data_IF_867554688772
#
_entry.id   IF_867554688772
#
_cell.length_a   1.000
_cell.length_b   1.000
_cell.length_c   1.000
_cell.angle_alpha   90.00
_cell.angle_beta   90.00
_cell.angle_gamma   90.00
#
_symmetry.space_group_name_H-M   'P 1'
#
loop_
_entity.id
_entity.type
_entity.pdbx_description
1 polymer ?
#
# COMPACT_ATOMS: atom_id res chain seq x y z
N UNK A 1 -9.20 26.86 -14.99
CA UNK A 1 -8.48 26.52 -13.51
C UNK A 1 -8.88 24.83 -13.13
N UNK A 2 -7.99 24.13 -12.75
CA UNK A 2 -8.58 22.68 -13.09
C UNK A 2 -7.87 22.30 -11.06
N UNK A 3 -9.19 22.19 -10.56
CA UNK A 3 -8.88 21.46 -9.29
C UNK A 3 -8.62 20.35 -9.36
N UNK A 4 -8.31 19.09 -8.21
CA UNK A 4 -8.81 17.96 -7.92
C UNK A 4 -10.04 17.57 -7.41
N UNK A 5 -10.92 16.75 -8.46
CA UNK A 5 -12.19 16.72 -8.24
C UNK A 5 -12.27 15.70 -7.24
N UNK A 6 -11.54 14.81 -6.72
CA UNK A 6 -11.68 13.65 -5.80
C UNK A 6 -10.86 13.06 -5.37
N UNK A 7 -10.48 13.07 -4.45
CA UNK A 7 -9.23 12.36 -2.72
C UNK A 7 -9.22 10.90 -3.15
N UNK A 8 -7.87 10.57 -3.49
CA UNK A 8 -8.24 8.78 -3.38
C UNK A 8 -6.97 8.29 -2.05
N UNK A 9 -7.70 7.23 -1.75
CA UNK A 9 -7.06 6.17 -0.48
C UNK A 9 -6.51 4.68 -1.16
N UNK A 10 -5.35 4.19 -0.82
CA UNK A 10 -5.26 2.89 -1.23
C UNK A 10 -5.06 2.16 0.13
N UNK A 11 -5.67 0.87 0.46
CA UNK A 11 -5.09 0.31 1.69
C UNK A 11 -4.34 -0.71 1.28
N UNK A 12 -2.68 -0.90 1.53
CA UNK A 12 -2.11 -1.97 1.58
C UNK A 12 -2.76 -3.16 2.27
N UNK A 13 -3.30 -3.04 2.93
CA UNK A 13 -4.23 -3.95 4.11
C UNK A 13 -4.86 -5.04 3.70
N UNK A 14 -5.63 -4.16 2.78
CA UNK A 14 -7.31 -4.61 2.26
C UNK A 14 -7.36 -4.75 0.56
N UNK A 15 -6.23 -4.45 0.32
CA UNK A 15 -6.24 -4.26 -1.42
C UNK A 15 -7.44 -3.03 -1.75
N UNK A 16 -8.13 -2.66 -1.12
CA UNK A 16 -9.08 -1.50 -1.29
C UNK A 16 -8.59 -0.18 -1.49
N UNK A 17 -9.60 0.40 -2.59
CA UNK A 17 -9.13 1.45 -3.06
C UNK A 17 -10.76 2.46 -2.95
N UNK A 18 -10.14 3.22 -2.08
CA UNK A 18 -11.46 4.95 -1.95
C UNK A 18 -11.04 5.92 -2.65
N UNK A 19 -11.91 6.26 -3.22
CA UNK A 19 -12.08 7.43 -4.10
C UNK A 19 -13.24 8.53 -3.74
N UNK A 20 -12.86 9.81 -3.14
CA UNK A 20 -13.48 10.62 -2.66
C UNK A 20 -14.72 11.49 -3.97
N UNK A 21 -15.63 10.81 -4.23
CA UNK A 21 -16.29 10.77 -5.95
C UNK A 21 -17.49 10.56 -5.51
N UNK A 22 -18.71 11.74 -5.91
CA UNK A 22 -19.83 11.36 -5.79
C UNK A 22 -20.45 10.61 -6.79
N UNK A 23 -19.51 10.39 -8.15
CA UNK A 23 -19.56 9.33 -8.98
C UNK A 23 -19.68 7.99 -9.28
N UNK A 24 -20.16 7.45 -10.00
CA UNK A 24 -20.42 5.84 -9.31
C UNK A 24 -19.02 5.15 -10.21
N UNK A 25 -18.73 4.32 -9.21
CA UNK A 25 -17.49 3.53 -9.35
C UNK A 25 -17.56 2.87 -10.95
N UNK A 26 -18.06 2.33 -11.42
CA UNK A 26 -18.14 1.81 -12.66
C UNK A 26 -17.07 2.83 -13.78
N UNK A 27 -18.32 4.09 -13.67
CA UNK A 27 -17.63 5.18 -14.17
C UNK A 27 -16.25 5.65 -14.21
N UNK A 28 -16.16 5.50 -12.83
CA UNK A 28 -14.32 6.13 -12.61
C UNK A 28 -13.39 5.07 -13.07
N UNK A 29 -14.02 3.67 -12.96
CA UNK A 29 -12.93 3.15 -13.16
C UNK A 29 -12.84 2.70 -15.27
N UNK A 30 -13.85 2.46 -15.61
CA UNK A 30 -14.26 2.93 -17.43
C UNK A 30 -13.88 3.86 -17.93
N UNK A 31 -13.49 4.95 -17.21
CA UNK A 31 -12.83 6.31 -17.71
C UNK A 31 -11.38 6.65 -17.79
N UNK A 32 -11.14 5.42 -17.14
CA UNK A 32 -9.39 5.39 -15.97
C UNK A 32 -9.31 6.74 -15.75
N UNK A 33 -10.07 7.35 -15.01
CA UNK A 33 -10.28 8.78 -13.97
C UNK A 33 -8.74 8.48 -13.34
N UNK A 34 -8.42 9.82 -12.57
CA UNK A 34 -6.65 10.43 -12.88
C UNK A 34 -6.53 9.41 -11.25
N UNK A 35 -7.82 10.23 -10.41
CA UNK A 35 -7.38 9.96 -9.25
C UNK A 35 -7.40 8.05 -9.23
N UNK A 36 -8.39 7.50 -9.62
CA UNK A 36 -8.04 5.68 -9.83
C UNK A 36 -7.25 5.68 -10.43
N UNK A 37 -6.64 6.33 -11.48
CA UNK A 37 -5.47 5.43 -12.14
C UNK A 37 -4.10 5.29 -11.12
N UNK A 38 -4.49 6.35 -10.34
CA UNK A 38 -2.88 6.66 -9.10
C UNK A 38 -3.00 6.10 -8.18
N UNK A 39 -4.27 5.77 -7.25
CA UNK A 39 -4.81 4.42 -6.85
C UNK A 39 -4.12 3.14 -7.23
N UNK A 40 -4.72 2.85 -8.15
CA UNK A 40 -3.94 1.54 -9.29
C UNK A 40 -2.61 1.38 -9.37
N UNK A 41 -1.94 2.52 -9.83
CA UNK A 41 -0.49 2.84 -9.50
C UNK A 41 -0.12 2.08 -8.38
N UNK A 42 -0.36 2.98 -6.85
CA UNK A 42 -0.40 1.68 -5.87
C UNK A 42 -0.63 0.44 -5.19
N UNK A 43 -1.89 0.02 -5.81
CA UNK A 43 -2.18 -1.19 -6.21
C UNK A 43 -0.83 -2.01 -6.78
N UNK A 44 -0.86 -1.87 -7.76
CA UNK A 44 0.53 -2.42 -8.42
C UNK A 44 1.84 -2.48 -8.13
N UNK A 45 1.92 -0.97 -7.29
CA UNK A 45 3.34 -1.45 -6.50
C UNK A 45 3.63 -2.11 -5.30
N UNK A 46 2.69 -2.29 -4.71
CA UNK A 46 1.84 -3.20 -3.49
C UNK A 46 2.12 -4.73 -3.38
N UNK A 47 1.68 -4.99 -5.10
CA UNK A 47 1.95 -6.43 -5.46
C UNK A 47 3.42 -6.85 -6.49
N UNK A 48 4.15 -5.85 -6.72
CA UNK A 48 5.16 -5.89 -6.75
C UNK A 48 6.57 -5.48 -6.66
N UNK A 49 6.37 -4.48 -5.73
CA UNK A 49 7.52 -4.23 -4.94
C UNK A 49 7.98 -5.02 -3.72
N UNK A 50 9.08 -5.58 -3.31
CA UNK A 50 9.39 -6.40 -1.83
C UNK A 50 9.03 -5.38 -0.68
N UNK A 51 9.32 -4.18 -1.06
CA UNK A 51 9.27 -2.74 0.74
C UNK A 51 7.07 -3.02 0.77
N UNK A 52 6.67 -3.21 -0.30
CA UNK A 52 5.47 -2.96 0.15
C UNK A 52 4.74 -4.36 0.44
N UNK A 53 5.38 -5.46 -0.18
CA UNK A 53 4.56 -6.96 0.11
C UNK A 53 5.31 -7.21 1.59
N UNK A 54 5.59 -6.44 2.06
CA UNK A 54 6.35 -6.86 3.26
C UNK A 54 5.05 -6.07 4.22
N UNK A 55 4.71 -4.97 4.69
CA UNK A 55 3.69 -4.69 5.18
C UNK A 55 2.11 -5.31 4.93
N UNK A 56 2.10 -5.95 3.93
CA UNK A 56 1.20 -7.08 3.78
C UNK A 56 0.81 -8.22 4.33
N UNK A 57 2.63 -9.01 4.12
CA UNK A 57 2.84 -9.92 4.77
C UNK A 57 2.67 -9.81 6.49
N UNK A 58 3.04 -8.58 7.03
CA UNK A 58 2.91 -7.65 8.43
C UNK A 58 1.28 -8.13 8.37
N UNK A 59 0.44 -7.45 7.98
CA UNK A 59 -1.04 -7.14 7.87
C UNK A 59 -1.71 -8.85 8.01
N UNK A 60 -1.21 -9.76 7.43
CA UNK A 60 -1.79 -10.77 7.62
C UNK A 60 -1.18 -11.85 9.03
N UNK A 61 -0.44 -11.97 9.65
CA UNK A 61 0.36 -11.94 10.70
C UNK A 61 -0.43 -11.18 11.62
N UNK A 62 -0.77 -10.47 11.94
CA UNK A 62 -1.74 -9.78 13.07
C UNK A 62 -2.91 -9.82 13.15
N UNK A 63 -3.54 -10.17 12.02
CA UNK A 63 -4.86 -10.78 11.53
C UNK A 63 -4.96 -12.46 12.24
N UNK A 64 -3.58 -13.29 11.80
CA UNK A 64 -4.00 -14.93 12.31
C UNK A 64 -3.29 -14.38 14.20
N UNK A 65 -2.98 -13.57 14.47
CA UNK A 65 -3.33 -13.68 15.84
C UNK A 65 -4.18 -13.39 16.75
N UNK A 66 -4.64 -11.96 15.57
CA UNK A 66 -5.97 -11.39 16.09
C UNK A 66 -7.06 -13.11 16.10
N UNK A 67 -7.34 -14.03 15.17
CA UNK A 67 -7.87 -14.99 15.23
C UNK A 67 -7.76 -16.01 16.09
N UNK A 68 -6.97 -16.28 16.06
CA UNK A 68 -5.53 -17.20 17.32
C UNK A 68 -6.37 -16.31 19.32
N UNK A 69 -6.29 -15.22 18.96
CA UNK A 69 -6.56 -14.54 20.72
C UNK A 69 -8.47 -14.79 20.74
N UNK A 70 -9.14 -14.81 19.19
CA UNK A 70 -10.70 -14.78 19.52
C UNK A 70 -10.72 -16.32 19.90
N UNK A 71 -10.34 -17.24 18.66
CA UNK A 71 -10.54 -18.49 19.57
C UNK A 71 -10.08 -19.31 20.50
N UNK A 72 -8.86 -18.74 21.33
CA UNK A 72 -8.69 -19.22 22.39
C UNK A 72 -9.44 -18.75 24.08
N UNK A 73 -10.34 -17.30 23.39
CA UNK A 73 -10.88 -17.00 24.24
C UNK A 73 -12.44 -16.42 23.97
N UNK A 74 -13.07 -17.44 22.88
CA UNK A 74 -13.82 -17.00 22.22
C UNK A 74 -15.40 -16.00 22.42
N UNK A 75 -14.51 -14.58 22.57
CA UNK A 75 -15.01 -13.19 22.45
C UNK A 75 -13.86 -12.11 21.72
N UNK A 76 -14.46 -11.21 21.16
CA UNK A 76 -13.69 -10.44 20.16
C UNK A 76 -13.02 -9.21 21.23
N UNK A 77 -11.54 -9.28 21.26
CA UNK A 77 -10.89 -8.56 22.51
C UNK A 77 -10.73 -7.48 22.03
N UNK A 78 -11.09 -6.18 23.22
CA UNK A 78 -11.30 -4.98 22.71
C UNK A 78 -10.60 -4.47 24.06
N UNK A 79 -9.17 -3.71 23.93
CA UNK A 79 -8.58 -3.28 22.55
C UNK A 79 -7.80 -4.88 22.52
N UNK A 80 -7.22 -5.07 21.32
CA UNK A 80 -6.17 -5.93 20.78
C UNK A 80 -4.66 -5.64 21.01
N UNK A 81 -4.06 -6.29 21.73
CA UNK A 81 -2.70 -6.21 21.99
C UNK A 81 -2.05 -7.77 21.79
N UNK A 82 -1.18 -7.66 21.24
CA UNK A 82 -0.17 -9.12 20.55
C UNK A 82 1.11 -8.70 21.96
N UNK A 83 1.76 -9.57 22.38
CA UNK A 83 3.27 -9.35 23.02
C UNK A 83 3.93 -10.38 22.20
N UNK A 84 3.88 -10.33 21.13
CA UNK A 84 4.94 -10.64 19.87
C UNK A 84 5.96 -9.89 19.35
N UNK A 85 7.29 -10.37 19.91
CA UNK A 85 8.72 -9.60 19.99
C UNK A 85 8.74 -9.04 18.49
N UNK A 86 8.34 -10.56 17.63
CA UNK A 86 9.19 -10.14 16.46
C UNK A 86 8.64 -9.42 15.35
N UNK A 87 6.87 -9.13 15.95
CA UNK A 87 5.95 -8.40 15.16
C UNK A 87 6.18 -6.66 15.71
N UNK A 88 6.47 -6.60 17.47
CA UNK A 88 6.66 -5.43 17.35
C UNK A 88 7.98 -4.98 16.65
N UNK A 89 8.90 -5.68 16.76
CA UNK A 89 10.26 -5.51 15.98
C UNK A 89 9.76 -4.86 14.44
N UNK A 90 8.93 -5.18 13.82
CA UNK A 90 8.76 -5.22 12.26
C UNK A 90 7.95 -3.95 12.19
N UNK A 91 6.92 -3.64 13.09
CA UNK A 91 5.79 -2.59 13.05
C UNK A 91 6.71 -1.12 13.56
N UNK A 92 7.70 -1.45 14.81
CA UNK A 92 8.56 0.26 14.53
C UNK A 92 9.45 0.33 13.25
N UNK A 93 9.95 -0.83 12.58
CA UNK A 93 10.50 -1.24 11.52
C UNK A 93 9.66 -0.37 10.72
N UNK A 94 8.71 -0.78 9.61
CA UNK A 94 7.66 -0.19 8.91
C UNK A 94 7.42 1.49 9.48
N UNK A 95 6.92 1.63 10.59
CA UNK A 95 6.64 3.03 11.07
C UNK A 95 7.77 4.05 10.80
N UNK A 96 9.34 3.90 11.16
CA UNK A 96 10.27 4.68 10.51
C UNK A 96 10.49 4.55 9.35
N UNK A 97 10.73 2.97 8.36
CA UNK A 97 10.90 3.33 7.22
C UNK A 97 10.00 3.96 6.01
N UNK A 98 8.20 4.12 6.83
CA UNK A 98 7.64 4.32 5.68
C UNK A 98 7.32 5.76 5.81
N UNK A 99 8.05 6.48 6.78
CA UNK A 99 8.33 8.22 7.13
C UNK A 99 6.53 8.48 7.62
N UNK A 100 6.61 9.83 7.44
CA UNK A 100 5.16 10.55 8.32
C UNK A 100 4.50 11.51 7.29
N UNK A 101 3.47 11.41 7.17
CA UNK A 101 2.64 12.74 6.35
C UNK A 101 2.99 13.84 7.23
N UNK A 102 3.47 15.15 6.78
CA UNK A 102 3.47 15.67 7.40
C UNK A 102 2.85 16.98 6.63
N UNK A 103 1.47 17.94 6.92
CA UNK A 103 1.41 18.70 6.42
C UNK A 103 2.34 20.00 6.03
N UNK A 104 2.67 20.51 5.42
CA UNK A 104 3.97 22.14 5.08
C UNK A 104 2.96 22.93 4.72
N UNK A 105 2.94 24.00 5.89
CA UNK A 105 2.29 25.18 5.64
C UNK A 105 3.17 26.25 5.19
N UNK A 106 4.57 26.24 4.89
CA UNK A 106 5.21 26.97 4.59
C UNK A 106 5.77 27.03 3.33
N UNK A 107 5.80 27.88 2.34
CA UNK A 107 6.63 28.54 1.32
C UNK A 107 8.28 28.19 1.22
N UNK A 108 8.21 27.07 0.65
CA UNK A 108 10.00 26.37 0.74
C UNK A 108 10.35 26.83 -0.29
N UNK A 109 12.25 27.49 -0.39
CA UNK A 109 12.98 27.56 -0.62
C UNK A 109 13.98 26.76 -1.74
N UNK A 110 14.49 26.12 -0.33
CA UNK A 110 15.04 24.96 -0.98
C UNK A 110 16.18 23.98 0.59
N UNK A 111 16.37 23.02 -0.20
CA UNK A 111 16.78 21.85 0.92
C UNK A 111 17.84 22.45 1.46
N UNK A 112 18.41 22.49 2.61
CA UNK A 112 19.56 23.20 3.14
C UNK A 112 20.58 21.66 3.24
N UNK A 113 19.96 20.86 4.34
CA UNK A 113 20.82 19.34 4.49
C UNK A 113 19.80 18.20 4.82
N UNK A 114 20.82 17.34 4.64
CA UNK A 114 19.81 15.95 4.59
C UNK A 114 20.68 15.27 5.95
N UNK A 115 20.45 15.46 7.18
CA UNK A 115 20.68 14.53 8.27
C UNK A 115 20.17 13.10 8.33
N UNK A 116 21.07 11.69 8.07
CA UNK A 116 20.94 10.60 8.90
C UNK A 116 21.40 10.52 10.44
N UNK A 117 20.12 9.71 10.35
CA UNK A 117 20.05 9.09 12.29
C UNK A 117 19.83 7.76 12.15
N UNK A 118 20.58 6.98 12.96
CA UNK A 118 19.57 5.52 13.47
C UNK A 118 19.41 5.46 14.07
N UNK A 119 17.63 5.45 13.60
CA UNK A 119 16.65 5.48 14.29
C UNK A 119 16.28 4.10 15.24
N UNK A 120 16.35 3.00 14.90
CA UNK A 120 16.25 1.28 15.83
C UNK A 120 17.77 0.65 15.49
N UNK A 121 17.90 -0.27 16.19
CA UNK A 121 18.96 -1.08 15.97
C UNK A 121 18.39 -1.98 16.55
N UNK A 122 18.11 -3.61 16.28
CA UNK A 122 18.00 -4.82 16.66
C UNK A 122 18.97 -6.27 16.30
N UNK A 123 19.17 -6.82 17.01
CA UNK A 123 20.29 -7.77 17.00
C UNK A 123 19.21 -9.21 16.31
N UNK A 124 19.43 -9.23 15.02
CA UNK A 124 19.37 -10.38 14.21
C UNK A 124 20.70 -11.70 14.08
N UNK A 125 20.49 -13.14 14.33
CA UNK A 125 20.88 -13.80 13.94
C UNK A 125 22.44 -13.18 14.57
N UNK A 126 23.05 -12.90 15.79
CA UNK A 126 24.36 -12.22 16.29
C UNK A 126 25.05 -11.51 15.48
N UNK A 127 24.09 -10.38 14.43
CA UNK A 127 24.77 -9.41 13.68
C UNK A 127 23.76 -8.32 14.35
N UNK A 128 23.68 -7.25 14.32
CA UNK A 128 23.30 -6.03 14.53
C UNK A 128 22.96 -5.36 13.15
N UNK A 129 21.55 -5.16 13.00
CA UNK A 129 20.91 -4.42 12.16
C UNK A 129 20.53 -2.69 12.98
N UNK A 130 20.82 -1.96 11.68
CA UNK A 130 20.66 -0.66 11.60
C UNK A 130 19.33 -0.17 10.53
N UNK A 131 18.43 0.85 10.98
CA UNK A 131 17.36 0.75 10.47
C UNK A 131 17.68 2.65 10.81
N UNK A 132 18.10 3.38 9.26
CA UNK A 132 18.13 4.84 9.35
C UNK A 132 16.43 5.65 9.03
N UNK A 133 16.60 6.40 9.86
CA UNK A 133 15.69 7.86 9.53
C UNK A 133 16.46 9.16 8.69
N UNK A 134 15.78 9.70 8.00
CA UNK A 134 16.38 11.15 7.34
C UNK A 134 15.63 12.05 7.30
N UNK A 135 16.25 12.91 8.00
CA UNK A 135 15.57 14.69 8.24
C UNK A 135 15.92 15.52 7.03
N UNK A 136 15.15 16.02 6.06
CA UNK A 136 15.32 16.91 5.33
C UNK A 136 15.30 18.25 6.04
N UNK A 137 16.26 19.18 6.02
CA UNK A 137 15.43 20.60 6.52
C UNK A 137 16.52 21.53 5.53
N UNK A 138 14.82 21.91 5.17
CA UNK A 138 14.81 23.09 4.41
C UNK A 138 14.85 24.69 4.67
N UNK A 139 15.33 25.70 4.65
CA UNK A 139 14.70 27.03 4.68
C UNK A 139 13.58 27.10 3.95
N UNK A 140 12.61 27.95 4.65
CA UNK A 140 11.24 28.57 4.30
C UNK A 140 11.97 30.20 3.55
N UNK A 141 10.56 30.28 2.86
CA UNK A 141 10.88 31.86 2.81
C UNK A 141 10.27 32.94 3.53
N UNK A 142 9.92 31.99 4.67
CA UNK A 142 9.36 32.89 5.85
C UNK A 142 10.67 33.38 6.93
N UNK A 143 10.19 34.80 7.38
CA UNK A 143 11.41 35.48 8.52
C UNK A 143 10.63 35.09 9.77
N UNK A 144 11.51 34.59 10.18
CA UNK A 144 11.50 34.54 12.04
C UNK A 144 11.12 36.12 12.78
N UNK A 145 9.88 36.25 12.82
CA UNK A 145 9.57 38.00 13.37
C UNK A 145 10.82 38.53 14.93
N UNK A 146 11.28 37.01 15.93
CA UNK A 146 12.39 38.06 16.31
C UNK A 146 13.77 37.89 16.13
N UNK A 147 14.17 37.03 15.58
CA UNK A 147 15.53 36.69 14.80
C UNK A 147 15.85 37.61 13.66
N UNK A 148 15.11 38.10 12.98
CA UNK A 148 14.98 38.44 11.41
C UNK A 148 15.62 37.08 10.33
N UNK A 149 15.78 36.00 10.89
CA UNK A 149 16.14 35.11 9.89
C UNK A 149 15.38 34.17 9.32
N UNK A 150 15.63 34.16 8.01
CA UNK A 150 14.48 32.41 7.67
C UNK A 150 14.45 31.05 8.52
N UNK A 151 12.93 31.00 8.30
CA UNK A 151 12.40 30.19 9.66
C UNK A 151 12.96 28.93 8.65
N UNK A 152 13.14 27.81 9.44
CA UNK A 152 13.66 26.26 9.17
C UNK A 152 12.68 25.48 9.19
N UNK A 153 12.30 24.66 8.20
CA UNK A 153 11.14 23.09 8.32
C UNK A 153 12.02 21.74 8.10
N UNK A 154 11.83 20.91 8.97
CA UNK A 154 12.16 19.63 9.07
C UNK A 154 11.59 18.68 8.97
N UNK A 155 11.29 17.99 8.04
CA UNK A 155 10.63 16.71 7.40
C UNK A 155 11.50 16.07 7.46
N UNK A 156 10.63 14.75 7.91
CA UNK A 156 10.92 13.28 7.81
C UNK A 156 10.87 12.73 6.68
N UNK A 157 11.84 12.23 5.71
CA UNK A 157 11.02 11.18 4.09
C UNK A 157 11.15 9.88 4.58
N UNK A 158 10.69 9.27 3.90
CA UNK A 158 10.27 7.96 4.31
C UNK A 158 10.33 7.10 2.61
N UNK A 159 9.34 6.02 2.99
CA UNK A 159 9.27 5.17 1.46
C UNK A 159 7.72 5.71 1.03
N UNK A 160 6.71 6.43 1.64
CA UNK A 160 5.82 7.30 1.60
C UNK A 160 6.08 8.07 0.45
N UNK A 161 7.10 9.32 0.72
CA UNK A 161 7.84 9.93 -0.45
C UNK A 161 7.89 9.33 -1.63
N UNK A 162 8.81 8.20 -1.71
CA UNK A 162 8.78 7.26 -2.95
C UNK A 162 8.16 7.23 -3.69
N UNK A 163 6.56 6.19 -3.18
CA UNK A 163 5.75 5.75 -3.82
C UNK A 163 4.85 6.51 -4.34
N UNK A 164 4.78 7.80 -3.97
CA UNK A 164 3.56 8.75 -4.09
C UNK A 164 4.58 9.83 -4.96
N UNK A 165 5.61 9.74 -4.99
CA UNK A 165 6.40 10.49 -6.16
C UNK A 165 6.06 9.64 -7.58
N UNK A 166 6.97 8.15 -7.28
CA UNK A 166 6.09 7.35 -8.74
C UNK A 166 4.82 7.88 -9.18
N UNK A 167 4.05 6.98 -8.52
CA UNK A 167 2.32 7.51 -8.66
C UNK A 167 1.99 9.17 -8.99
N UNK A 168 2.53 10.15 -8.57
CA UNK A 168 2.30 11.32 -9.30
C UNK A 168 2.84 11.64 -10.03
N UNK A 169 4.11 11.15 -10.79
CA UNK A 169 5.09 11.32 -11.65
C UNK A 169 4.55 10.90 -12.91
N UNK A 170 3.60 9.60 -13.00
CA UNK A 170 3.08 9.19 -13.88
C UNK A 170 1.76 9.57 -14.13
N UNK A 171 0.95 9.41 -12.98
CA UNK A 171 -0.06 10.33 -12.98
C UNK A 171 -0.26 12.05 -14.06
N UNK A 172 0.62 12.80 -13.44
CA UNK A 172 1.08 13.93 -13.99
C UNK A 172 1.30 14.37 -15.06
N UNK A 173 2.15 13.35 -15.65
CA UNK A 173 2.18 12.88 -17.15
C UNK A 173 1.46 12.91 -17.97
N UNK A 174 0.02 12.09 -17.65
CA UNK A 174 -0.70 12.14 -18.85
C UNK A 174 -2.17 12.47 -18.14
N UNK A 175 -2.25 13.25 -17.19
CA UNK A 175 -3.28 13.95 -16.36
C UNK A 175 -3.29 15.31 -15.96
N UNK A 176 -2.20 15.78 -16.23
CA UNK A 176 -1.69 17.40 -15.77
C UNK A 176 -2.14 17.66 -14.01
N UNK A 177 -1.61 17.20 -13.15
CA UNK A 177 -2.43 17.04 -11.68
C UNK A 177 -1.31 17.76 -11.14
N UNK A 178 -2.25 18.70 -10.00
CA UNK A 178 -1.47 19.65 -9.35
C UNK A 178 -1.54 19.19 -7.89
N UNK A 179 -0.70 18.55 -7.47
CA UNK A 179 -0.72 17.97 -5.84
C UNK A 179 0.31 19.46 -4.61
N UNK A 180 -0.12 18.92 -3.62
CA UNK A 180 0.80 19.43 -2.84
C UNK A 180 2.10 18.93 -2.40
N UNK A 181 3.25 19.66 -2.04
CA UNK A 181 4.99 19.50 -2.38
C UNK A 181 4.62 18.37 -1.45
N UNK A 182 4.61 17.87 -0.40
CA UNK A 182 5.05 16.62 0.42
C UNK A 182 3.95 15.90 0.38
N UNK A 183 3.62 14.52 -0.01
CA UNK A 183 4.85 13.56 -0.37
C UNK A 183 5.73 13.42 -1.56
N UNK A 184 4.74 14.37 -2.48
CA UNK A 184 4.88 14.43 -4.42
C UNK A 184 6.57 15.27 -4.93
N UNK A 185 6.70 16.15 -4.06
CA UNK A 185 7.99 16.39 -4.66
C UNK A 185 9.37 16.43 -3.46
N UNK A 186 9.31 15.56 -2.88
CA UNK A 186 10.36 15.36 -1.81
C UNK A 186 11.87 14.86 -2.50
N UNK A 187 11.37 13.49 -3.06
CA UNK A 187 12.59 13.53 -3.94
C UNK A 187 13.30 14.05 -5.28
N UNK A 188 12.50 15.32 -5.74
CA UNK A 188 12.94 16.15 -6.51
C UNK A 188 13.83 17.24 -5.62
N UNK A 189 13.60 17.60 -4.50
CA UNK A 189 14.14 18.29 -3.72
C UNK A 189 15.91 17.72 -3.29
N UNK A 190 15.59 16.32 -2.91
CA UNK A 190 16.87 15.00 -2.70
C UNK A 190 17.55 15.75 -4.06
N UNK A 191 17.28 15.13 -5.12
CA UNK A 191 18.06 15.35 -6.60
C UNK A 191 18.79 16.88 -6.70
N UNK A 192 17.57 17.78 -6.92
CA UNK A 192 18.43 18.93 -6.59
C UNK A 192 19.46 19.49 -5.82
N UNK A 193 19.13 18.93 -4.24
CA UNK A 193 20.53 18.80 -3.48
C UNK A 193 21.65 18.58 -3.44
N UNK A 194 21.69 17.32 -4.36
CA UNK A 194 23.03 16.40 -5.28
C UNK A 194 23.26 17.03 -6.88
N UNK A 195 22.67 18.05 -6.97
CA UNK A 195 23.03 18.65 -8.28
C UNK A 195 22.55 18.10 -9.43
N UNK A 196 21.61 17.36 -9.16
CA UNK A 196 21.35 16.09 -10.22
C UNK A 196 19.57 16.55 -10.53
N UNK A 197 19.36 18.29 -10.56
CA UNK A 197 17.92 18.19 -10.79
C UNK A 197 17.73 18.06 -12.16
N UNK A 198 18.91 18.26 -12.91
CA UNK A 198 18.67 18.13 -14.43
C UNK A 198 18.62 16.46 -15.25
N UNK A 199 18.99 15.64 -14.67
CA UNK A 199 18.77 13.99 -14.97
C UNK A 199 17.18 13.86 -15.67
N UNK A 200 16.90 13.02 -16.53
CA UNK A 200 15.70 12.80 -16.75
C UNK A 200 14.67 12.27 -16.33
N UNK A 201 13.57 12.69 -16.07
CA UNK A 201 12.57 11.69 -15.29
C UNK A 201 12.73 10.89 -14.97
N UNK A 202 12.35 10.06 -15.82
CA UNK A 202 12.53 8.46 -16.21
C UNK A 202 13.92 7.50 -15.84
N UNK A 203 15.05 8.46 -15.44
CA UNK A 203 15.89 8.34 -14.41
C UNK A 203 15.98 8.25 -13.11
N UNK A 204 15.45 9.33 -12.95
CA UNK A 204 15.11 9.40 -11.39
C UNK A 204 13.88 8.51 -10.77
N UNK A 205 12.91 8.07 -11.82
CA UNK A 205 11.71 7.18 -11.32
C UNK A 205 12.44 5.58 -11.61
N UNK A 206 13.57 5.38 -12.46
CA UNK A 206 14.26 4.39 -12.60
C UNK A 206 14.88 4.27 -10.90
N UNK A 207 15.98 5.10 -10.26
CA UNK A 207 16.21 4.93 -9.07
C UNK A 207 15.64 5.10 -7.89
N UNK A 208 14.56 5.82 -7.82
CA UNK A 208 13.29 5.56 -6.86
C UNK A 208 12.92 3.96 -6.97
N UNK A 209 12.54 3.76 -7.78
CA UNK A 209 11.26 2.44 -8.15
C UNK A 209 12.79 0.80 -7.60
N UNK A 210 14.09 1.59 -8.08
CA UNK A 210 15.51 0.72 -7.51
C UNK A 210 15.66 0.53 -5.99
N UNK A 211 15.35 1.55 -5.45
CA UNK A 211 15.55 1.93 -3.85
C UNK A 211 14.30 0.86 -3.41
N UNK A 212 13.27 1.43 -3.56
CA UNK A 212 11.99 0.57 -3.56
C UNK A 212 12.30 -0.61 -3.28
N UNK A 213 13.20 -1.68 -3.55
CA UNK A 213 13.40 -3.53 -3.26
C UNK A 213 14.06 -3.26 -2.24
N UNK A 214 14.48 -1.94 -1.47
CA UNK A 214 15.56 -1.92 -0.14
C UNK A 214 13.79 -1.82 1.14
N UNK A 215 14.59 -2.56 2.30
CA UNK A 215 13.71 -2.47 3.57
C UNK A 215 13.91 -0.97 4.24
N UNK A 216 14.80 -0.07 3.51
CA UNK A 216 15.06 1.30 3.92
C UNK A 216 15.09 2.06 2.90
N UNK A 217 14.04 2.08 2.07
CA UNK A 217 14.30 2.68 0.80
C UNK A 217 15.25 4.32 0.49
N UNK A 218 14.55 5.04 1.81
CA UNK A 218 15.51 6.58 1.59
C UNK A 218 17.24 6.29 1.44
N UNK A 219 17.73 5.56 2.65
CA UNK A 219 18.73 4.91 3.23
C UNK A 219 19.68 4.69 1.44
N UNK A 220 18.90 4.08 1.08
CA UNK A 220 18.90 2.59 -0.24
C UNK A 220 19.25 3.91 -1.70
N UNK A 221 18.32 5.05 -2.26
CA UNK A 221 18.25 5.97 -2.84
C UNK A 221 19.23 6.78 -2.64
N UNK A 222 19.31 7.26 -0.97
CA UNK A 222 20.42 8.17 -1.11
C UNK A 222 22.12 7.31 -1.21
N UNK A 223 22.05 6.42 -0.87
CA UNK A 223 23.45 5.54 -1.32
C UNK A 223 23.58 5.77 -3.00
N UNK A 224 22.68 5.09 -3.47
CA UNK A 224 22.69 4.70 -4.89
C UNK A 224 23.36 6.56 -5.99
N UNK A 225 22.26 7.19 -5.56
CA UNK A 225 22.97 8.83 -5.72
C UNK A 225 24.14 9.43 -5.53
N UNK A 226 24.75 9.06 -4.28
CA UNK A 226 26.10 8.92 -3.56
C UNK A 226 27.01 8.66 -5.36
N UNK A 227 27.16 7.46 -4.86
CA UNK A 227 27.46 6.45 -5.74
C UNK A 227 27.30 6.72 -7.40
N UNK A 228 26.30 6.79 -7.85
CA UNK A 228 26.42 7.85 -9.18
C UNK A 228 26.66 9.23 -9.22
N UNK A 229 26.15 9.93 -8.37
CA UNK A 229 26.92 11.71 -8.88
C UNK A 229 28.47 11.48 -9.39
N UNK A 230 29.39 10.49 -8.99
CA UNK A 230 30.67 10.15 -9.24
C UNK A 230 30.92 9.71 -11.16
N UNK A 231 29.75 9.38 -11.87
CA UNK A 231 29.89 8.49 -12.69
C UNK A 231 28.61 9.21 -13.56
N UNK A 232 28.39 10.49 -13.67
CA UNK A 232 27.22 11.61 -13.98
C UNK A 232 26.84 11.28 -15.56
N UNK A 233 27.63 10.54 -16.51
CA UNK A 233 27.44 9.87 -17.57
C UNK A 233 26.11 8.60 -17.88
N UNK A 234 26.39 8.16 -17.09
CA UNK A 234 25.15 6.76 -16.62
C UNK A 234 23.89 7.31 -15.62
N UNK A 235 23.90 8.48 -15.41
CA UNK A 235 22.61 9.30 -15.13
C UNK A 235 21.65 10.05 -16.75
N UNK A 236 22.21 10.01 -17.35
CA UNK A 236 21.53 10.13 -18.96
C UNK A 236 21.59 9.22 -19.76
N UNK A 237 21.65 7.99 -19.22
CA UNK A 237 21.43 6.58 -20.14
C UNK A 237 20.14 6.03 -19.67
N UNK A 238 19.22 6.19 -19.60
CA UNK A 238 18.36 4.61 -18.71
C UNK A 238 18.84 3.72 -19.30
N UNK A 239 18.87 3.10 -20.33
CA UNK A 239 19.36 1.20 -20.66
C UNK A 239 20.49 1.03 -20.25
N UNK A 240 21.51 1.66 -19.84
CA UNK A 240 23.11 1.10 -19.34
C UNK A 240 22.76 1.58 -18.06
N UNK A 241 21.93 2.08 -17.24
CA UNK A 241 21.80 2.25 -16.19
C UNK A 241 20.81 1.19 -15.36
N UNK A 242 19.54 0.52 -16.26
CA UNK A 242 19.00 -0.34 -15.76
C UNK A 242 19.64 -1.77 -16.10
N UNK A 243 20.41 -1.78 -16.82
CA UNK A 243 20.81 -3.23 -16.80
C UNK A 243 22.16 -2.92 -15.38
N UNK A 244 22.63 -1.95 -15.18
CA UNK A 244 23.30 -1.74 -14.06
C UNK A 244 23.11 -2.25 -12.60
N UNK A 245 21.34 -1.36 -12.80
CA UNK A 245 20.70 -1.73 -11.52
C UNK A 245 20.01 -3.55 -11.44
N UNK A 246 19.68 -4.02 -12.68
CA UNK A 246 19.30 -5.50 -12.60
C UNK A 246 20.99 -6.41 -11.72
N UNK A 247 21.68 -6.29 -12.33
CA UNK A 247 23.08 -6.96 -11.92
C UNK A 247 23.41 -6.51 -10.28
N UNK A 248 23.48 -5.00 -9.99
CA UNK A 248 23.53 -4.63 -8.43
C UNK A 248 23.40 -5.76 -7.48
N UNK A 249 23.95 -5.94 -6.61
CA UNK A 249 23.37 -6.47 -5.64
C UNK A 249 23.68 -5.50 -4.51
N UNK A 250 23.01 -5.90 -2.94
CA UNK A 250 23.57 -5.35 -1.68
C UNK A 250 23.56 -6.43 -1.31
N UNK A 251 24.22 -6.31 -0.08
CA UNK A 251 24.69 -7.26 1.14
C UNK A 251 23.39 -7.08 2.36
N UNK A 252 22.87 -8.49 2.68
CA UNK A 252 22.11 -8.80 3.37
C UNK A 252 22.61 -9.67 4.50
N UNK A 253 22.05 -9.46 5.76
CA UNK A 253 22.42 -10.17 6.71
C UNK A 253 21.21 -11.70 7.04
N UNK A 254 20.65 -11.71 6.41
CA UNK A 254 19.66 -12.91 6.13
C UNK A 254 19.90 -13.93 5.02
N UNK A 255 20.19 -13.81 4.06
CA UNK A 255 20.73 -13.79 2.40
C UNK A 255 21.99 -14.20 2.16
N UNK A 256 23.23 -13.00 2.67
CA UNK A 256 24.23 -12.44 2.28
C UNK A 256 24.18 -11.71 1.40
N UNK A 257 23.72 -11.69 0.00
CA UNK A 257 23.38 -11.21 -0.99
C UNK A 257 22.03 -11.16 -1.34
N UNK A 258 21.43 -10.17 -1.93
CA UNK A 258 20.05 -9.87 -2.74
C UNK A 258 20.21 -9.22 -3.54
N UNK A 259 19.62 -9.39 -5.00
CA UNK A 259 19.13 -8.54 -6.00
C UNK A 259 17.53 -7.94 -5.77
N UNK A 260 17.46 -7.71 -6.94
CA UNK A 260 15.49 -6.95 -7.20
C UNK A 260 15.40 -8.65 -7.16
N UNK A 261 15.66 -9.32 -8.59
CA UNK A 261 15.20 -10.51 -8.12
C UNK A 261 14.83 -11.90 -7.31
N UNK A 262 15.88 -11.83 -6.49
CA UNK A 262 16.14 -12.80 -5.21
C UNK A 262 15.51 -12.36 -4.41
N UNK A 263 15.50 -11.11 -4.13
CA UNK A 263 14.25 -10.33 -3.17
C UNK A 263 13.12 -10.44 -3.38
N UNK A 264 12.57 -10.15 -4.84
CA UNK A 264 11.36 -10.21 -5.16
C UNK A 264 10.74 -11.83 -5.10
N UNK A 265 11.35 -12.89 -5.32
CA UNK A 265 10.81 -14.09 -5.44
C UNK A 265 10.56 -14.45 -3.99
N UNK A 266 11.85 -14.17 -3.33
CA UNK A 266 11.46 -14.92 -1.66
C UNK A 266 10.32 -14.03 -0.86
N UNK A 267 10.25 -12.63 -1.58
CA UNK A 267 8.85 -12.01 -0.98
C UNK A 267 7.34 -12.65 -1.29
N UNK A 268 7.21 -12.89 -2.64
CA UNK A 268 5.80 -13.96 -3.30
C UNK A 268 6.27 -15.10 -2.41
N UNK A 269 6.94 -16.07 -2.38
CA UNK A 269 6.91 -17.48 -1.68
C UNK A 269 6.51 -16.70 -0.18
N UNK A 270 7.03 -15.99 0.23
CA UNK A 270 6.69 -15.27 1.77
C UNK A 270 5.20 -14.67 1.65
N UNK A 271 4.67 -14.05 0.66
CA UNK A 271 3.54 -13.74 0.96
C UNK A 271 2.29 -15.05 0.43
N UNK A 272 2.84 -15.62 -0.32
CA UNK A 272 1.84 -16.98 -0.79
C UNK A 272 1.68 -17.95 0.47
N UNK A 273 2.78 -18.20 1.28
CA UNK A 273 2.87 -18.80 2.29
C UNK A 273 1.89 -18.03 2.85
N UNK A 274 2.20 -16.97 3.61
CA UNK A 274 1.03 -16.41 5.06
C UNK A 274 -0.01 -15.97 4.99
N UNK A 275 -0.48 -15.92 3.54
CA UNK A 275 -1.43 -15.58 3.07
C UNK A 275 -2.54 -16.89 2.57
N UNK A 276 -1.78 -18.17 2.63
CA UNK A 276 -2.26 -19.78 2.56
C UNK A 276 -2.36 -20.10 3.85
N UNK A 277 -1.74 -20.15 4.86
CA UNK A 277 -1.82 -20.05 6.07
C UNK A 277 -2.50 -19.40 6.77
N UNK A 278 -3.47 -17.95 6.79
CA UNK A 278 -4.28 -17.57 7.11
C UNK A 278 -5.82 -17.62 6.81
N UNK A 279 -5.78 -17.72 5.40
CA UNK A 279 -6.83 -17.81 4.30
C UNK A 279 -6.53 -19.63 3.52
N UNK A 280 -6.94 -20.95 4.57
CA UNK A 280 -7.03 -21.98 4.47
C UNK A 280 -7.72 -22.36 3.20
N UNK A 281 -7.12 -22.93 2.04
CA UNK A 281 -7.58 -23.16 0.39
C UNK A 281 -9.21 -23.38 0.89
N UNK A 282 -9.47 -24.24 1.70
CA UNK A 282 -11.03 -25.28 1.93
C UNK A 282 -11.76 -24.53 2.13
N UNK A 283 -11.64 -22.76 2.66
CA UNK A 283 -12.65 -21.91 3.06
C UNK A 283 -12.69 -20.89 1.89
N UNK A 284 -11.55 -20.65 1.38
CA UNK A 284 -11.04 -19.08 0.58
C UNK A 284 -10.33 -19.98 -0.84
N UNK A 285 -11.01 -20.25 -1.97
CA UNK A 285 -11.08 -20.68 -2.94
C UNK A 285 -10.53 -19.67 -3.49
N UNK A 286 -11.39 -18.57 -3.87
CA UNK A 286 -10.97 -17.29 -4.34
C UNK A 286 -9.44 -16.47 -4.31
N UNK A 287 -9.24 -16.42 -3.46
CA UNK A 287 -8.88 -15.69 -2.43
C UNK A 287 -7.38 -16.16 -2.83
N UNK A 288 -7.01 -17.15 -2.65
CA UNK A 288 -5.99 -18.66 -3.08
C UNK A 288 -5.49 -18.55 -4.45
N UNK A 289 -6.66 -18.42 -5.35
CA UNK A 289 -6.31 -18.49 -6.63
C UNK A 289 -5.65 -17.44 -7.25
N UNK A 290 -6.28 -16.08 -7.06
CA UNK A 290 -5.89 -14.96 -7.47
C UNK A 290 -4.42 -14.30 -6.60
N UNK A 291 -3.95 -14.55 -5.54
CA UNK A 291 -2.93 -14.35 -5.15
C UNK A 291 -1.47 -15.28 -6.02
N UNK A 292 -2.14 -16.58 -6.25
CA UNK A 292 -1.59 -17.52 -7.06
C UNK A 292 -1.29 -16.72 -8.41
N UNK A 293 -2.21 -16.41 -9.17
CA UNK A 293 -2.02 -15.71 -10.37
C UNK A 293 -1.56 -14.48 -10.59
N UNK A 294 -1.53 -13.41 -9.39
CA UNK A 294 -1.17 -12.35 -9.00
C UNK A 294 0.47 -12.44 -8.90
N UNK A 295 1.07 -13.51 -8.41
CA UNK A 295 2.86 -14.21 -8.51
C UNK A 295 2.95 -14.65 -9.23
N UNK A 296 2.23 -15.64 -10.50
CA UNK A 296 2.79 -15.89 -11.66
C UNK A 296 2.68 -14.88 -12.47
N UNK A 297 1.59 -13.88 -12.12
CA UNK A 297 2.11 -13.06 -13.67
C UNK A 297 2.98 -11.86 -13.20
N UNK A 298 3.30 -11.81 -11.93
CA UNK A 298 4.31 -10.97 -11.51
C UNK A 298 6.03 -11.51 -11.69
N UNK A 299 6.30 -12.73 -11.85
CA UNK A 299 7.06 -13.92 -12.32
C UNK A 299 7.31 -13.55 -13.41
N UNK A 300 6.14 -13.65 -14.34
CA UNK A 300 6.38 -13.48 -16.12
C UNK A 300 6.37 -12.19 -16.65
N UNK A 301 5.86 -11.17 -15.70
CA UNK A 301 5.70 -9.95 -16.72
C UNK A 301 6.78 -8.92 -15.66
N UNK A 302 6.97 -8.66 -14.09
CA UNK A 302 7.08 -8.27 -13.28
C UNK A 302 8.59 -8.54 -13.27
N UNK A 303 9.46 -9.80 -12.99
CA UNK A 303 10.48 -9.91 -12.62
C UNK A 303 11.75 -9.60 -13.12
N UNK A 304 13.14 -9.29 -12.38
CA UNK A 304 13.76 -8.56 -12.82
C UNK A 304 13.76 -7.26 -13.74
N UNK A 305 12.52 -6.42 -14.11
CA UNK A 305 11.94 -5.74 -14.56
C UNK A 305 11.58 -4.57 -13.88
N UNK A 306 12.20 -2.92 -14.31
CA UNK A 306 11.63 -1.95 -13.64
C UNK A 306 10.18 -1.82 -14.14
N UNK A 307 9.28 -1.51 -13.77
CA UNK A 307 7.76 -1.34 -14.23
C UNK A 307 7.48 -0.32 -14.37
N UNK A 308 7.55 1.09 -13.14
CA UNK A 308 7.00 2.27 -13.32
C UNK A 308 7.66 3.24 -14.09
N UNK A 309 9.22 3.26 -14.02
CA UNK A 309 9.83 3.70 -15.01
C UNK A 309 9.36 3.90 -16.10
N UNK A 310 9.10 2.34 -16.90
CA UNK A 310 8.52 1.81 -18.16
C UNK A 310 7.31 2.45 -17.94
N UNK A 311 6.49 2.25 -17.46
CA UNK A 311 4.81 2.78 -17.51
C UNK A 311 5.13 4.42 -17.79
N UNK A 312 5.77 5.13 -16.85
CA UNK A 312 5.82 6.69 -17.50
C UNK A 312 6.77 7.14 -18.61
N UNK A 313 7.27 5.93 -19.80
CA UNK A 313 7.83 6.07 -20.57
C UNK A 313 6.96 6.07 -21.72
N UNK A 314 6.02 5.24 -21.44
CA UNK A 314 5.11 4.89 -22.75
C UNK A 314 4.04 6.34 -23.19
N UNK A 315 3.35 5.95 -24.54
CA UNK A 315 2.44 6.87 -25.04
C UNK A 315 1.40 6.57 -24.00
N UNK A 316 0.33 7.92 -24.13
CA UNK A 316 -1.21 7.98 -23.85
C UNK A 316 -1.60 6.82 -23.75
N UNK A 317 -1.72 6.69 -25.08
CA UNK A 317 -2.51 5.43 -26.20
C UNK A 317 -2.37 4.22 -25.59
N UNK A 318 -0.93 3.98 -25.51
CA UNK A 318 -0.20 2.55 -24.83
C UNK A 318 -0.57 2.48 -23.43
N UNK A 319 -0.09 3.25 -22.99
CA UNK A 319 -0.27 3.63 -20.96
C UNK A 319 -1.77 2.71 -21.22
N UNK A 320 -2.51 3.66 -21.37
CA UNK A 320 -4.53 3.11 -20.89
C UNK A 320 -4.74 1.61 -21.72
N UNK A 321 -4.13 1.08 -22.96
CA UNK A 321 -4.50 -0.64 -23.06
C UNK A 321 -3.78 -0.92 -22.43
N UNK A 322 -2.39 -0.77 -21.76
CA UNK A 322 -1.67 -1.44 -20.94
C UNK A 322 -2.29 -1.72 -19.16
N UNK A 323 -2.79 -0.48 -18.51
CA UNK A 323 -3.67 -0.59 -17.75
C UNK A 323 -4.64 -1.33 -17.81
N UNK A 324 -5.46 -1.11 -18.70
CA UNK A 324 -6.67 -1.86 -18.91
C UNK A 324 -6.33 -3.40 -19.31
N UNK A 325 -5.26 -4.02 -19.69
CA UNK A 325 -5.05 -5.40 -19.69
C UNK A 325 -4.70 -5.90 -18.21
N UNK A 326 -3.81 -5.21 -17.85
CA UNK A 326 -3.64 -5.35 -16.35
C UNK A 326 -5.04 -5.85 -15.68
N UNK A 327 -5.56 -5.27 -15.52
CA UNK A 327 -6.77 -4.84 -14.83
C UNK A 327 -7.75 -5.98 -15.42
N UNK A 328 -7.88 -6.32 -16.68
CA UNK A 328 -8.59 -7.66 -17.04
C UNK A 328 -8.00 -8.95 -17.01
N UNK A 329 -5.89 -9.05 -16.80
CA UNK A 329 -5.48 -9.94 -16.12
C UNK A 329 -5.60 -10.10 -14.50
N UNK A 330 -5.46 -9.38 -13.72
CA UNK A 330 -4.88 -9.39 -12.52
C UNK A 330 -6.09 -8.60 -11.96
N UNK A 331 -7.16 -7.97 -12.04
CA UNK A 331 -8.16 -8.10 -11.59
C UNK A 331 -7.63 -6.54 -10.61
N UNK A 332 -8.70 -5.74 -10.23
CA UNK A 332 -8.90 -4.92 -8.99
C UNK A 332 -9.67 -5.46 -7.67
N UNK A 333 -9.68 -5.65 -6.80
CA UNK A 333 -9.80 -6.25 -5.70
C UNK A 333 -11.48 -5.80 -5.16
N UNK A 334 -11.33 -4.34 -4.75
CA UNK A 334 -12.21 -3.59 -4.00
C UNK A 334 -11.96 -1.87 -4.50
N UNK A 335 -13.12 -1.16 -5.24
CA UNK A 335 -12.86 0.14 -5.59
C UNK A 335 -14.47 0.77 -4.68
N UNK A 336 -14.29 1.52 -4.07
CA UNK A 336 -14.84 2.27 -3.27
C UNK A 336 -15.77 3.67 -3.76
N UNK A 337 -16.47 4.28 -3.69
CA UNK A 337 -16.47 5.96 -3.75
C UNK A 337 -17.10 5.88 -2.33
N UNK A 338 -17.02 7.67 -2.27
CA UNK A 338 -17.39 8.82 -1.06
C UNK A 338 -18.92 7.91 -0.26
N UNK A 339 -19.74 7.75 -1.40
CA UNK A 339 -21.16 6.36 -0.75
C UNK A 339 -20.82 5.47 -0.20
N UNK A 340 -19.46 4.79 0.00
CA UNK A 340 -19.60 3.24 -0.58
C UNK A 340 -19.92 2.49 -0.54
N UNK A 341 -20.24 3.11 -2.01
CA UNK A 341 -20.89 2.47 -3.03
C UNK A 341 -19.43 1.50 -3.59
N UNK A 342 -19.41 0.28 -4.12
CA UNK A 342 -18.60 -0.37 -4.47
C UNK A 342 -18.82 -1.39 -5.64
N UNK A 343 -17.71 -1.49 -6.44
CA UNK A 343 -17.36 -2.30 -7.66
C UNK A 343 -16.30 -3.15 -7.26
N UNK A 344 -16.33 -4.33 -7.50
CA UNK A 344 -14.73 -5.03 -7.94
C UNK A 344 -14.94 -5.20 -9.37
N UNK A 345 -13.32 -5.18 -10.14
CA UNK A 345 -13.34 -6.03 -11.37
C UNK A 345 -12.45 -7.37 -11.69
N UNK A 346 -12.96 -7.95 -10.62
CA UNK A 346 -12.20 -9.68 -10.71
C UNK A 346 -11.86 -9.73 -11.80
N UNK A 347 -10.13 -10.51 -12.09
CA UNK A 347 -9.74 -11.42 -13.38
C UNK A 347 -11.14 -12.45 -14.17
N UNK A 348 -11.20 -12.15 -14.95
CA UNK A 348 -11.83 -12.53 -16.15
C UNK A 348 -12.53 -14.22 -15.61
N UNK A 349 -11.80 -15.09 -14.86
CA UNK A 349 -11.86 -16.39 -14.27
C UNK A 349 -12.86 -16.37 -13.27
N UNK A 350 -13.38 -15.29 -12.54
CA UNK A 350 -13.70 -15.00 -11.32
C UNK A 350 -14.46 -13.83 -11.43
N UNK A 351 -14.79 -12.81 -12.50
CA UNK A 351 -15.75 -12.14 -12.62
C UNK A 351 -17.38 -11.75 -12.25
N UNK A 352 -17.62 -13.45 -12.37
CA UNK A 352 -19.63 -13.91 -12.32
C UNK A 352 -19.63 -14.51 -11.10
N UNK A 353 -18.53 -14.76 -10.16
CA UNK A 353 -19.11 -15.63 -9.22
C UNK A 353 -19.25 -14.56 -7.77
N UNK A 354 -20.43 -14.71 -7.46
CA UNK A 354 -20.59 -13.85 -6.55
C UNK A 354 -19.66 -14.43 -4.85
N UNK A 355 -19.76 -15.86 -5.25
CA UNK A 355 -18.78 -16.04 -4.10
C UNK A 355 -17.44 -15.42 -3.98
N UNK A 356 -16.57 -15.17 -4.51
CA UNK A 356 -15.52 -14.24 -4.98
C UNK A 356 -15.65 -13.19 -4.34
N UNK A 357 -16.51 -12.40 -5.47
CA UNK A 357 -17.06 -11.21 -4.73
C UNK A 357 -17.32 -10.92 -3.24
N UNK A 358 -18.11 -12.23 -2.25
CA UNK A 358 -17.82 -12.21 -0.97
C UNK A 358 -16.50 -12.28 -0.29
N UNK A 359 -15.82 -13.09 -0.61
CA UNK A 359 -14.53 -13.10 -0.49
C UNK A 359 -13.44 -11.91 -0.41
N UNK A 360 -13.41 -11.25 -1.20
CA UNK A 360 -12.68 -10.27 -1.77
C UNK A 360 -13.21 -9.34 -0.29
N UNK A 361 -14.62 -8.98 -0.60
CA UNK A 361 -14.95 -8.10 0.31
C UNK A 361 -14.67 -8.46 1.98
N UNK A 362 -14.11 -9.71 2.75
CA UNK A 362 -13.75 -9.68 3.06
C UNK A 362 -12.64 -9.36 3.93
N UNK A 363 -11.43 -9.10 3.07
CA UNK A 363 -10.20 -8.18 3.28
C UNK A 363 -10.41 -6.93 3.78
N UNK A 364 -11.74 -5.97 3.56
CA UNK A 364 -11.96 -4.87 4.18
C UNK A 364 -13.10 -4.96 5.00
N UNK A 365 -13.76 -6.12 5.26
CA UNK A 365 -14.32 -6.07 6.79
C UNK A 365 -13.10 -6.40 7.97
N UNK A 366 -12.17 -7.05 7.42
CA UNK A 366 -10.68 -7.68 9.01
C UNK A 366 -10.28 -6.08 8.45
N UNK A 367 -9.92 -5.21 7.77
CA UNK A 367 -9.37 -3.99 7.99
C UNK A 367 -10.12 -3.20 9.16
N UNK A 368 -11.73 -3.37 8.11
CA UNK A 368 -12.21 -2.41 9.46
C UNK A 368 -12.78 -2.77 10.91
N UNK A 369 -12.60 -4.21 10.88
CA UNK A 369 -12.68 -5.18 12.35
C UNK A 369 -11.26 -4.35 13.11
N UNK A 370 -10.27 -4.85 12.42
CA UNK A 370 -9.02 -4.31 12.69
C UNK A 370 -8.73 -2.65 13.35
N UNK A 371 -8.87 -1.97 12.71
CA UNK A 371 -9.36 -0.28 13.13
C UNK A 371 -10.57 -0.11 14.11
N UNK A 372 -11.21 -1.00 14.55
CA UNK A 372 -12.66 -0.94 15.48
C UNK A 372 -11.62 -1.69 16.84
N UNK A 373 -10.77 -2.20 16.62
CA UNK A 373 -9.71 -2.65 18.11
C UNK A 373 -9.07 -1.74 18.28
N UNK A 374 -8.56 -0.77 18.06
CA UNK A 374 -7.81 0.30 18.03
C UNK A 374 -8.52 1.32 19.10
N UNK A 375 -10.04 1.61 18.95
CA UNK A 375 -10.75 2.56 20.16
C UNK A 375 -11.60 1.37 21.09
N UNK A 376 -11.42 2.01 22.35
CA UNK A 376 -11.75 1.57 23.76
C UNK A 376 -13.72 1.32 23.36
N UNK A 377 -13.88 1.95 22.88
CA UNK A 377 -15.31 2.33 23.03
C UNK A 377 -16.77 2.68 21.88
N UNK A 378 -16.20 1.71 20.46
CA UNK A 378 -17.51 1.67 19.81
C UNK A 378 -18.02 0.39 19.60
N UNK A 379 -19.11 0.61 20.14
CA UNK A 379 -20.09 -0.90 20.36
C UNK A 379 -20.91 -0.86 18.94
N UNK A 380 -20.84 -0.01 17.96
CA UNK A 380 -21.21 0.15 16.35
C UNK A 380 -20.32 -0.89 15.67
N UNK A 381 -21.21 -1.42 14.43
CA UNK A 381 -20.89 -2.03 13.77
C UNK A 381 -19.71 -1.37 12.66
N UNK A 382 -18.52 -2.25 12.59
CA UNK A 382 -16.93 -1.09 11.74
C UNK A 382 -18.11 -0.89 10.08
N UNK A 383 -18.68 -2.12 9.85
CA UNK A 383 -19.29 -2.03 8.30
C UNK A 383 -20.36 -1.06 7.90
N UNK A 384 -20.98 -0.51 9.08
CA UNK A 384 -22.63 0.06 8.92
C UNK A 384 -22.81 0.87 7.84
N UNK A 385 -21.72 1.54 7.07
CA UNK A 385 -21.29 2.70 6.27
C UNK A 385 -21.34 1.79 4.73
N UNK A 386 -20.54 0.97 5.11
CA UNK A 386 -20.65 0.05 4.05
C UNK A 386 -22.35 -0.63 3.59
N UNK A 387 -22.97 -0.70 4.85
CA UNK A 387 -23.80 -1.37 4.24
C UNK A 387 -24.91 -0.31 3.78
N UNK A 388 -25.17 1.07 4.02
CA UNK A 388 -25.76 2.31 4.11
C UNK A 388 -25.46 2.24 2.37
N UNK A 389 -24.37 2.19 2.17
CA UNK A 389 -23.76 2.80 0.85
C UNK A 389 -24.08 1.89 -0.14
N UNK A 390 -24.56 0.34 -0.06
CA UNK A 390 -25.00 -0.61 -1.05
C UNK A 390 -26.80 -1.49 -0.42
N UNK A 391 -27.37 -0.44 -0.18
CA UNK A 391 -28.87 -0.55 -0.26
C UNK A 391 -29.21 -1.76 1.63
N UNK A 392 -28.30 -2.08 1.90
CA UNK A 392 -28.12 -3.19 2.96
C UNK A 392 -28.94 -2.39 4.62
N UNK A 393 -30.37 -3.41 4.78
CA UNK A 393 -30.76 -3.20 6.16
C UNK A 393 -30.07 -3.07 7.13
N UNK A 394 -29.79 -2.15 7.85
CA UNK A 394 -29.37 -1.76 9.49
C UNK A 394 -30.21 -2.06 10.62
N UNK A 395 -29.85 -2.46 11.56
CA UNK A 395 -30.08 -2.42 12.52
C UNK A 395 -29.11 -1.89 13.91
N UNK A 396 -29.69 -1.12 15.00
CA UNK A 396 -28.90 -1.25 16.02
C UNK A 396 -27.81 -1.79 16.98
N UNK A 397 -28.26 -2.90 16.65
CA UNK A 397 -27.76 -4.24 17.03
C UNK A 397 -26.96 -5.40 15.99
N UNK A 398 -26.53 -4.51 15.33
CA UNK A 398 -25.82 -5.36 13.88
C UNK A 398 -24.49 -5.74 14.09
N UNK A 399 -23.86 -5.64 15.64
CA UNK A 399 -22.55 -6.19 15.75
C UNK A 399 -22.72 -6.73 17.34
N UNK A 400 -23.54 -6.68 17.70
CA UNK A 400 -23.56 -7.10 19.33
C UNK A 400 -24.59 -8.25 19.44
N UNK A 401 -25.32 -8.69 18.25
CA UNK A 401 -25.58 -10.03 17.73
C UNK A 401 -26.00 -10.35 15.87
N UNK A 402 -24.95 -10.86 15.70
CA UNK A 402 -24.99 -11.02 14.26
C UNK A 402 -25.98 -12.37 13.82
N UNK A 403 -26.45 -13.10 15.13
CA UNK A 403 -27.14 -14.24 14.66
C UNK A 403 -28.70 -14.17 14.90
N UNK A 404 -28.71 -12.97 15.55
CA UNK A 404 -30.46 -12.69 15.78
C UNK A 404 -30.92 -11.61 14.55
N UNK A 405 -30.00 -11.64 13.33
CA UNK A 405 -30.50 -10.96 12.34
C UNK A 405 -30.74 -11.82 11.14
N UNK A 406 -30.07 -13.28 11.45
CA UNK A 406 -30.17 -14.04 10.37
C UNK A 406 -31.62 -14.72 11.14
N UNK A 407 -32.27 -14.49 12.11
CA UNK A 407 -33.56 -14.96 12.67
C UNK A 407 -34.74 -13.68 12.36
N UNK A 408 -34.38 -12.71 12.68
CA UNK A 408 -35.38 -11.25 12.55
C UNK A 408 -35.52 -11.34 10.22
N UNK A 409 -34.37 -11.48 9.88
CA UNK A 409 -34.60 -11.76 8.87
C UNK A 409 -35.61 -13.16 8.14
N UNK A 410 -35.20 -13.47 8.10
CA UNK A 410 -36.06 -15.22 8.49
C UNK A 410 -35.47 -15.52 7.45
N UNK A 411 -33.99 -15.95 7.36
CA UNK A 411 -33.21 -16.15 6.02
C UNK A 411 -32.97 -17.75 6.08
N UNK A 412 -33.04 -18.40 4.85
CA UNK A 412 -33.19 -20.23 5.18
C UNK A 412 -31.39 -20.06 4.99
N UNK A 413 -31.46 -21.36 5.41
CA UNK A 413 -29.86 -22.13 6.16
C UNK A 413 -29.20 -22.26 4.32
N UNK A 414 -28.31 -21.15 4.14
CA UNK A 414 -27.08 -20.72 2.72
C UNK A 414 -27.94 -19.87 2.41
N UNK A 415 -28.87 -18.85 2.68
CA UNK A 415 -28.52 -17.58 2.72
C UNK A 415 -28.10 -16.22 3.47
N UNK A 416 -27.32 -16.61 4.35
CA UNK A 416 -27.30 -15.77 4.81
C UNK A 416 -26.18 -14.65 4.43
N UNK A 417 -25.24 -15.24 3.70
CA UNK A 417 -24.31 -14.44 2.81
C UNK A 417 -24.86 -13.25 2.07
N UNK A 418 -25.94 -13.53 1.77
CA UNK A 418 -27.04 -12.10 0.30
C UNK A 418 -27.26 -11.06 1.48
N UNK A 419 -27.32 -10.99 2.42
CA UNK A 419 -28.14 -10.27 3.32
C UNK A 419 -27.13 -9.04 4.77
N UNK A 420 -25.89 -9.71 4.80
CA UNK A 420 -24.91 -9.09 5.57
C UNK A 420 -23.74 -9.68 4.94
N UNK A 421 -22.78 -8.68 5.02
CA UNK A 421 -21.39 -9.21 5.10
C UNK A 421 -20.51 -9.69 6.09
N UNK A 422 -20.80 -9.19 7.18
CA UNK A 422 -20.40 -9.60 8.21
C UNK A 422 -21.00 -11.02 9.03
N UNK A 423 -22.16 -11.13 8.78
CA UNK A 423 -22.57 -12.88 8.97
C UNK A 423 -21.83 -13.80 8.17
N UNK A 424 -21.41 -13.15 7.00
CA UNK A 424 -21.00 -14.05 6.07
C UNK A 424 -19.40 -14.06 6.45
N UNK A 425 -18.81 -13.01 6.71
CA UNK A 425 -17.63 -13.28 7.37
C UNK A 425 -17.21 -14.43 8.74
N UNK A 426 -18.26 -14.12 9.67
CA UNK A 426 -18.52 -14.94 10.87
C UNK A 426 -18.67 -16.21 10.48
N UNK A 427 -19.36 -16.82 9.66
CA UNK A 427 -19.90 -17.94 9.37
C UNK A 427 -18.74 -18.77 8.71
N UNK A 428 -17.74 -18.03 7.43
CA UNK A 428 -16.47 -18.74 6.85
C UNK A 428 -15.73 -18.52 7.69
N UNK A 429 -15.06 -17.65 8.85
CA UNK A 429 -13.75 -17.60 9.98
C UNK A 429 -14.59 -19.09 10.97
N UNK A 430 -16.02 -19.99 10.83
CA UNK A 430 -16.68 -20.10 12.13
C UNK A 430 -16.64 -19.59 13.36
N UNK A 431 -16.55 -18.13 13.53
CA UNK A 431 -16.71 -17.51 14.61
C UNK A 431 -17.81 -17.38 15.20
N UNK A 432 -19.28 -18.11 14.91
CA UNK A 432 -20.34 -18.35 15.24
C UNK A 432 -20.56 -18.19 16.63
N UNK A 433 -19.47 -18.99 17.53
CA UNK A 433 -19.44 -19.05 19.07
C UNK A 433 -18.85 -18.00 19.80
N UNK A 434 -18.37 -17.16 19.26
CA UNK A 434 -17.82 -15.73 19.55
C UNK A 434 -18.89 -14.81 20.18
N UNK A 435 -18.27 -14.48 21.62
CA UNK A 435 -19.04 -13.39 22.10
C UNK A 435 -18.71 -11.74 21.17
N UNK A 436 -19.24 -11.24 20.53
CA UNK A 436 -18.93 -9.70 19.84
C UNK A 436 -19.18 -8.65 20.96
#
# INVERSE_FOLDING_TARGET
>A
MFYKDDEGQYSYHSFSMYIESDRPVAELVDSNNSTFIHEYIHFLQNISLPYLIRPTIAACYRMGLLFNEIWANLKYPRPFKYDNKYMLDLDEELNITLGKSQECYYDLNKLKDIKQNIAYEKKLTKKETRIFEYTLNFSTNEEDEDTGLKKEFNYIAGAMDLLEYISYKIENKFFNTKLPIFPYKTVDYIFTYYNLSNIPEKVKLLLVEYALYNDNPVKRLIYIIEELKLKKELLFSYYRLEELLKKSCWETKVTGKDTIFTKSERRFEQIQKTMSEIFKEEHFKYINEWIDNIIEYSRKNFANKFIFSKLYSMKKNDFCKYINSLIYDIGIPLVMNKQYQCVNKLPIYMNNSEDAYNEFLLFYIIERLMISLEKNKNEECPMIEWCKGNDIKTTNDCFNNPYAKIITLNLKCGEEYKVCPFVYFIYKINLLKVKW
#
